data_IF_314473891454
#
_entry.id   IF_314473891454
#
_cell.length_a   1.000
_cell.length_b   1.000
_cell.length_c   1.000
_cell.angle_alpha   90.00
_cell.angle_beta   90.00
_cell.angle_gamma   90.00
#
_symmetry.space_group_name_H-M   'P 1'
#
loop_
_entity.id
_entity.type
_entity.pdbx_description
1 polymer ?
#
# COMPACT_ATOMS: atom_id res chain seq x y z
N UNK A 1 10.67 20.10 -9.08
CA UNK A 1 10.32 18.57 -10.06
C UNK A 1 10.58 17.07 -9.41
N UNK A 2 10.31 17.50 -7.89
CA UNK A 2 9.63 16.25 -7.11
C UNK A 2 8.51 16.28 -6.50
N UNK A 3 7.65 17.48 -7.27
CA UNK A 3 6.16 18.06 -6.58
C UNK A 3 5.13 16.79 -6.58
N UNK A 4 5.16 16.03 -7.91
CA UNK A 4 4.41 14.99 -8.15
C UNK A 4 4.56 13.73 -8.13
N UNK A 5 5.95 13.27 -7.07
CA UNK A 5 6.01 11.71 -6.84
C UNK A 5 5.06 11.35 -5.73
N UNK A 6 3.67 10.71 -6.13
CA UNK A 6 3.40 10.50 -5.04
C UNK A 6 3.77 8.95 -4.71
N UNK A 7 4.40 9.25 -3.52
CA UNK A 7 5.36 7.79 -2.90
C UNK A 7 4.12 7.72 -1.75
N UNK A 8 4.26 5.91 -2.10
CA UNK A 8 3.60 4.96 -1.26
C UNK A 8 4.03 4.55 0.29
N UNK A 9 3.34 4.00 0.95
CA UNK A 9 3.87 3.32 1.47
C UNK A 9 2.93 2.39 1.94
N UNK A 10 3.59 0.57 1.82
CA UNK A 10 2.58 -0.30 2.05
C UNK A 10 3.33 -1.80 2.67
N UNK A 11 2.95 -2.79 3.05
CA UNK A 11 3.45 -4.06 3.08
C UNK A 11 3.63 -5.33 2.37
N UNK A 12 4.81 -5.66 2.91
CA UNK A 12 4.86 -6.85 2.02
C UNK A 12 5.45 -8.21 2.63
N UNK A 13 5.13 -9.13 2.28
CA UNK A 13 5.20 -10.50 3.20
C UNK A 13 6.43 -11.34 2.36
N UNK A 14 7.03 -12.18 2.97
CA UNK A 14 8.13 -13.19 2.28
C UNK A 14 7.73 -13.63 0.67
N UNK A 15 7.60 -14.19 -0.26
CA UNK A 15 7.65 -14.60 -1.66
C UNK A 15 7.19 -16.33 -0.89
N UNK A 16 5.80 -17.20 -1.21
CA UNK A 16 5.26 -18.40 -0.94
C UNK A 16 4.93 -18.31 0.26
N UNK A 17 4.48 -17.01 1.12
CA UNK A 17 3.24 -16.95 2.24
C UNK A 17 2.41 -17.41 1.82
N UNK A 18 1.62 -18.22 2.82
CA UNK A 18 0.16 -18.59 2.14
C UNK A 18 -1.05 -17.82 1.68
N UNK A 19 -1.76 -18.23 1.22
CA UNK A 19 -2.80 -17.12 1.31
C UNK A 19 -3.76 -16.80 2.45
N UNK A 20 -3.97 -17.90 3.30
CA UNK A 20 -4.95 -17.79 4.58
C UNK A 20 -4.27 -16.87 5.16
N UNK A 21 -2.46 -16.73 5.18
CA UNK A 21 -1.73 -15.70 6.50
C UNK A 21 -1.88 -14.20 5.26
N UNK A 22 -2.25 -14.71 3.72
CA UNK A 22 -2.06 -13.34 3.26
C UNK A 22 -3.60 -12.61 3.48
N UNK A 23 -4.17 -13.44 3.67
CA UNK A 23 -6.14 -12.91 3.88
C UNK A 23 -6.43 -12.42 5.41
N UNK A 24 -5.90 -12.75 6.17
CA UNK A 24 -5.30 -12.27 7.88
C UNK A 24 -5.15 -11.36 7.61
N UNK A 25 -4.09 -10.66 7.17
CA UNK A 25 -3.54 -9.27 7.19
C UNK A 25 -4.30 -8.64 6.53
N UNK A 26 -4.91 -8.66 5.32
CA UNK A 26 -5.74 -8.11 4.72
C UNK A 26 -6.82 -7.58 5.11
N UNK A 27 -7.56 -8.27 6.30
CA UNK A 27 -8.99 -8.02 7.22
C UNK A 27 -8.04 -7.25 8.17
N UNK A 28 -7.02 -7.43 8.86
CA UNK A 28 -6.59 -6.64 9.27
C UNK A 28 -6.27 -5.64 8.88
N UNK A 29 -5.88 -4.68 7.82
CA UNK A 29 -5.20 -3.59 7.18
C UNK A 29 -6.53 -2.94 7.21
N UNK A 30 -8.04 -3.51 6.05
CA UNK A 30 -9.07 -3.10 6.26
C UNK A 30 -9.94 -2.42 7.33
N UNK A 31 -9.33 -3.15 8.62
CA UNK A 31 -10.15 -3.14 10.02
C UNK A 31 -9.26 -1.83 9.93
N UNK A 32 -8.48 -1.23 10.25
CA UNK A 32 -7.05 -0.47 10.75
C UNK A 32 -7.43 0.83 9.58
N UNK A 33 -7.41 0.32 8.62
CA UNK A 33 -7.41 1.99 7.41
C UNK A 33 -9.07 2.51 7.66
N UNK A 34 -10.07 2.12 7.58
CA UNK A 34 -11.51 1.82 8.11
C UNK A 34 -11.48 2.56 9.82
N UNK A 35 -10.23 2.68 10.78
CA UNK A 35 -10.45 3.22 11.96
C UNK A 35 -11.05 4.21 12.22
N UNK A 36 -11.80 4.82 12.81
CA UNK A 36 -11.87 6.66 13.20
C UNK A 36 -10.79 7.27 13.47
N UNK A 37 -10.28 6.77 14.40
CA UNK A 37 -9.40 7.31 15.74
C UNK A 37 -7.60 7.40 14.40
N UNK A 38 -7.64 5.96 14.04
CA UNK A 38 -6.43 5.86 13.04
C UNK A 38 -6.83 6.81 11.86
N UNK A 39 -8.08 7.05 11.28
CA UNK A 39 -7.81 8.22 10.64
C UNK A 39 -8.04 9.81 11.05
N UNK A 40 -8.34 10.20 12.11
CA UNK A 40 -8.36 11.14 12.84
C UNK A 40 -6.92 11.86 12.97
N UNK A 41 -6.01 10.55 12.78
CA UNK A 41 -4.68 10.99 14.01
C UNK A 41 -3.78 11.15 12.08
N UNK A 42 -4.08 10.42 11.20
CA UNK A 42 -2.94 10.41 9.67
C UNK A 42 -3.74 10.77 8.62
N UNK A 43 -4.80 11.53 8.68
CA UNK A 43 -5.61 11.93 7.42
C UNK A 43 -5.17 13.08 7.71
N UNK A 44 -5.02 14.43 8.75
CA UNK A 44 -4.23 15.50 8.63
C UNK A 44 -3.24 16.22 8.69
N UNK A 45 -2.15 14.53 8.53
CA UNK A 45 -0.92 14.74 8.13
C UNK A 45 -0.55 14.95 6.79
N UNK A 46 -1.91 14.80 6.00
CA UNK A 46 -1.40 14.57 4.50
C UNK A 46 -1.55 13.32 3.80
N UNK A 47 -1.51 12.35 4.83
CA UNK A 47 -1.68 10.77 4.37
C UNK A 47 -2.75 10.42 3.51
N UNK A 48 -2.74 9.79 2.40
CA UNK A 48 -3.83 9.52 1.98
C UNK A 48 -4.23 7.75 2.41
N UNK A 49 -5.25 7.54 2.99
CA UNK A 49 -5.36 6.35 3.79
C UNK A 49 -6.19 5.34 2.99
N UNK A 50 -5.71 4.83 2.24
CA UNK A 50 -6.48 3.22 1.82
C UNK A 50 -6.02 1.71 1.75
N UNK A 51 -6.89 1.43 1.38
CA UNK A 51 -6.86 -0.16 1.10
C UNK A 51 -6.60 -0.79 0.03
N UNK A 52 -5.21 -1.15 -0.72
CA UNK A 52 -5.02 -1.51 -1.70
C UNK A 52 -5.27 -3.20 -1.64
N UNK A 53 -5.48 -4.27 -2.05
CA UNK A 53 -5.13 -5.59 -2.32
C UNK A 53 -3.94 -5.64 -2.37
N UNK A 54 -3.64 -7.10 -1.78
CA UNK A 54 -2.25 -7.83 -2.27
C UNK A 54 -2.22 -7.50 -3.94
N UNK A 55 -3.24 -7.86 -5.10
CA UNK A 55 -2.93 -8.19 -6.25
C UNK A 55 -2.76 -6.92 -7.28
N UNK A 56 -3.91 -5.56 -6.29
CA UNK A 56 -3.56 -4.38 -6.93
C UNK A 56 -2.57 -3.51 -7.08
N UNK A 57 -1.93 -3.81 -5.57
CA UNK A 57 -0.75 -3.71 -4.92
C UNK A 57 0.82 -3.79 -6.23
N UNK A 58 0.82 -4.93 -5.69
CA UNK A 58 1.13 -5.27 -7.17
C UNK A 58 1.92 -4.89 -8.03
N UNK A 59 0.57 -4.81 -8.72
CA UNK A 59 0.40 -4.12 -10.10
C UNK A 59 1.21 -2.48 -10.00
N UNK A 60 1.29 -1.76 -8.64
CA UNK A 60 1.60 -0.61 -8.57
C UNK A 60 3.57 -0.31 -9.09
N UNK A 61 3.18 -1.44 -7.60
CA UNK A 61 4.80 -1.89 -7.40
C UNK A 61 5.72 -2.57 -8.80
N UNK A 62 5.28 -2.97 -9.53
CA UNK A 62 5.56 -3.94 -10.61
C UNK A 62 5.68 -2.35 -12.42
N UNK A 63 4.60 -1.88 -12.34
CA UNK A 63 4.37 -0.13 -12.80
C UNK A 63 5.06 0.59 -12.48
N UNK A 64 5.80 0.85 -11.08
CA UNK A 64 6.75 1.64 -10.11
C UNK A 64 8.14 1.09 -10.51
N UNK A 65 8.20 -0.02 -10.84
CA UNK A 65 9.65 -0.86 -11.14
C UNK A 65 9.71 -1.01 -12.75
N UNK A 66 9.26 -0.90 -13.05
CA UNK A 66 9.22 -0.59 -14.99
C UNK A 66 9.54 0.55 -15.53
N UNK A 67 8.66 1.60 -14.86
CA UNK A 67 8.86 3.19 -15.15
C UNK A 67 10.60 3.67 -14.59
N UNK A 68 10.84 3.24 -13.52
CA UNK A 68 12.32 3.53 -12.93
C UNK A 68 13.22 2.75 -14.05
N UNK A 69 12.87 1.39 -14.38
CA UNK A 69 13.90 1.12 -15.08
C UNK A 69 14.18 1.33 -16.52
N UNK A 70 13.05 1.82 -17.11
CA UNK A 70 12.69 2.65 -18.44
C UNK A 70 13.03 3.90 -18.71
N UNK A 71 13.59 4.49 -17.24
CA UNK A 71 14.00 6.10 -17.34
C UNK A 71 15.65 6.29 -17.02
N UNK A 72 16.34 4.54 -17.16
CA UNK A 72 17.67 3.89 -16.82
C UNK A 72 18.32 4.19 -17.91
#
# INVERSE_FOLDING_TARGET
GLENEVMWRGFAVKSGTSDDIIAWYDDIFEKVTNDPDWIATYAPQGNMLVHITRDDFNKIVQADYDAYKAAR
#
